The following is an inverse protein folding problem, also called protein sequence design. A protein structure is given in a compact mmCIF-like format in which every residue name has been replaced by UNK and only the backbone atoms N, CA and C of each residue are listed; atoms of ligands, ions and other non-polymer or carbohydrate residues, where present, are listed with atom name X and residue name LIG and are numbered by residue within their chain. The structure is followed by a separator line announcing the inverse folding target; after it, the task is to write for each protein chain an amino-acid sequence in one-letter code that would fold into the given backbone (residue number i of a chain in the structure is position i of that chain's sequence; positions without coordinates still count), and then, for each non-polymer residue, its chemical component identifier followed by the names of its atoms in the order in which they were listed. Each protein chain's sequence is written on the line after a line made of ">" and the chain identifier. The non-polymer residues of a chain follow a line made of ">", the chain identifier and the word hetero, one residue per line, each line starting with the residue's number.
data_IF_514958279751
#
_entry.id   IF_514958279751
#
_cell.length_a   1.000
_cell.length_b   1.000
_cell.length_c   1.000
_cell.angle_alpha   90.00
_cell.angle_beta   90.00
_cell.angle_gamma   90.00
#
_symmetry.space_group_name_H-M   'P 1'
#
loop_
_entity.id
_entity.type
_entity.pdbx_description
1 polymer ?
#
# COMPACT_ATOMS: atom_id res chain seq x y z
N UNK A 1 -8.33 -4.55 -20.14
CA UNK A 1 -9.04 -5.19 -19.43
C UNK A 1 -9.10 -4.03 -18.16
N UNK A 2 -9.96 -4.09 -17.20
CA UNK A 2 -10.14 -2.80 -16.32
C UNK A 2 -9.08 -3.10 -15.16
N UNK A 3 -8.44 -1.95 -14.89
CA UNK A 3 -7.08 -1.49 -14.31
C UNK A 3 -8.26 -2.17 -12.49
N UNK A 4 -7.18 -2.71 -11.77
CA UNK A 4 -7.69 -3.24 -10.25
C UNK A 4 -6.75 -1.78 -9.31
N UNK A 5 -8.00 -1.71 -8.72
CA UNK A 5 -7.81 -0.50 -7.56
C UNK A 5 -7.33 -1.72 -6.03
N UNK A 6 -6.24 -1.51 -5.25
CA UNK A 6 -6.22 -1.75 -4.26
C UNK A 6 -6.21 -0.72 -3.01
N UNK A 7 -7.16 -0.79 -2.28
CA UNK A 7 -6.97 0.61 -0.74
C UNK A 7 -6.53 -0.50 0.30
N UNK A 8 -5.56 0.50 0.45
CA UNK A 8 -5.12 -0.07 2.22
C UNK A 8 -5.22 0.80 2.95
N UNK A 9 -5.44 0.87 4.63
CA UNK A 9 -5.62 1.19 5.50
C UNK A 9 -4.88 0.74 6.80
N UNK A 10 -3.78 0.93 7.72
CA UNK A 10 -3.33 0.89 8.50
C UNK A 10 -3.61 1.90 9.97
N UNK A 11 -3.95 0.73 11.05
CA UNK A 11 -4.06 1.80 12.09
C UNK A 11 -2.33 1.48 12.81
N UNK A 12 -1.53 2.63 13.15
CA UNK A 12 0.41 2.38 13.87
C UNK A 12 -0.40 3.14 14.99
N UNK A 13 0.24 3.15 15.93
CA UNK A 13 -0.49 3.76 17.07
C UNK A 13 0.42 4.93 17.53
N UNK A 14 1.89 4.53 17.17
CA UNK A 14 2.95 4.99 17.13
C UNK A 14 3.28 6.26 16.36
N UNK A 15 3.67 7.64 16.48
CA UNK A 15 3.74 8.32 14.87
C UNK A 15 4.98 8.07 14.72
N UNK A 16 6.29 7.71 15.29
CA UNK A 16 7.26 7.70 14.32
C UNK A 16 7.00 6.85 13.82
N UNK A 17 7.00 5.47 14.22
CA UNK A 17 6.92 4.32 13.76
C UNK A 17 5.63 4.12 12.28
N UNK A 18 4.65 5.31 12.05
CA UNK A 18 3.98 5.79 11.09
C UNK A 18 4.14 6.93 10.19
N UNK A 19 5.71 7.68 10.49
CA UNK A 19 6.39 8.38 9.59
C UNK A 19 7.42 7.94 8.93
N UNK A 20 7.72 6.49 9.62
CA UNK A 20 8.84 5.22 8.84
C UNK A 20 7.97 4.48 7.84
N UNK A 21 6.60 4.28 8.30
CA UNK A 21 5.99 3.42 6.99
C UNK A 21 5.68 4.09 5.94
N UNK A 22 5.70 5.55 5.69
CA UNK A 22 5.09 6.35 5.17
C UNK A 22 6.30 6.69 4.12
N UNK A 23 7.56 6.63 4.89
CA UNK A 23 9.33 6.87 3.81
C UNK A 23 9.34 5.69 3.46
N UNK A 24 9.01 4.10 3.94
CA UNK A 24 9.04 3.17 2.98
C UNK A 24 8.36 2.83 2.06
N UNK A 25 7.20 3.55 1.86
CA UNK A 25 6.11 3.98 0.89
C UNK A 25 6.98 4.46 -0.23
N UNK A 26 7.73 5.48 -0.01
CA UNK A 26 8.24 6.00 -1.11
C UNK A 26 9.73 5.55 -1.74
N UNK A 27 10.37 4.62 -0.73
CA UNK A 27 11.13 3.76 -1.18
C UNK A 27 10.99 2.31 -2.34
N UNK A 28 9.34 1.70 -1.50
CA UNK A 28 8.34 1.11 -2.42
C UNK A 28 8.24 1.95 -3.85
N UNK A 29 7.77 2.37 -4.03
CA UNK A 29 7.63 3.65 -5.12
C UNK A 29 8.48 3.69 -6.13
N UNK A 30 9.89 3.70 -6.09
CA UNK A 30 11.08 3.46 -6.70
C UNK A 30 11.23 2.19 -7.38
N UNK A 31 11.39 1.08 -6.42
CA UNK A 31 12.20 0.01 -6.21
C UNK A 31 11.22 -1.05 -6.63
N UNK A 32 9.62 -1.03 -6.86
CA UNK A 32 9.33 -2.10 -7.14
C UNK A 32 8.88 -2.02 -8.82
N UNK A 33 9.57 -3.57 -8.73
CA UNK A 33 9.80 -3.86 -10.57
C UNK A 33 9.18 -4.95 -10.85
N UNK A 34 9.02 -6.18 -11.56
CA UNK A 34 8.40 -7.06 -12.01
C UNK A 34 9.43 -7.39 -13.75
N UNK A 35 10.05 -8.42 -13.04
CA UNK A 35 11.18 -8.22 -14.72
C UNK A 35 12.16 -7.43 -14.76
N UNK A 36 12.20 -6.46 -14.28
CA UNK A 36 13.08 -5.16 -14.07
C UNK A 36 12.35 -4.07 -14.52
N UNK A 37 10.91 -4.10 -14.39
CA UNK A 37 9.94 -3.25 -15.18
C UNK A 37 8.77 -2.39 -14.07
N UNK A 38 8.88 -1.11 -14.16
CA UNK A 38 7.57 -0.84 -13.23
C UNK A 38 6.05 -1.35 -14.04
N UNK A 39 5.29 -1.96 -12.93
CA UNK A 39 4.24 -2.23 -12.74
C UNK A 39 3.04 -1.59 -12.38
N UNK A 40 3.12 -0.98 -11.56
CA UNK A 40 2.18 0.10 -10.35
C UNK A 40 2.34 0.65 -11.46
N UNK A 41 0.60 0.82 -11.71
CA UNK A 41 0.55 2.24 -12.64
C UNK A 41 0.41 3.28 -11.98
N UNK A 42 -0.21 3.49 -10.54
CA UNK A 42 -0.02 4.72 -10.05
C UNK A 42 -0.14 3.92 -8.46
N UNK A 43 0.37 5.14 -7.45
CA UNK A 43 0.35 5.10 -6.23
C UNK A 43 -0.02 6.15 -5.63
N UNK A 44 -1.08 6.61 -4.72
CA UNK A 44 -1.24 7.54 -3.59
C UNK A 44 -1.37 6.86 -2.06
N UNK A 45 -0.26 7.75 -1.61
CA UNK A 45 -0.18 7.44 0.15
C UNK A 45 -0.08 8.71 1.26
N UNK A 46 -0.87 9.00 1.65
CA UNK A 46 -0.69 10.10 3.08
C UNK A 46 -0.92 9.34 4.70
N UNK A 47 -1.24 10.16 5.48
CA UNK A 47 -1.60 9.86 6.67
C UNK A 47 -2.71 10.64 6.21
N UNK A 48 -3.26 9.28 7.28
CA UNK A 48 -4.97 10.51 6.89
C UNK A 48 -5.35 11.15 8.01
N UNK A 49 -6.42 12.24 7.27
CA UNK A 49 -6.32 13.28 7.91
C UNK A 49 -7.33 12.60 9.58
N UNK A 50 -7.38 13.38 10.49
CA UNK A 50 -8.19 13.54 11.63
C UNK A 50 -9.47 13.18 11.42
N UNK A 51 -10.17 11.79 11.62
CA UNK A 51 -12.25 12.10 11.29
C UNK A 51 -12.34 10.33 11.93
N UNK A 52 -13.52 10.82 12.93
CA UNK A 52 -14.14 9.40 13.58
C UNK A 52 -14.98 8.77 12.74
N UNK A 53 -14.74 8.90 11.36
CA UNK A 53 -15.47 7.77 9.98
C UNK A 53 -13.99 7.07 9.68
N UNK A 54 -12.84 7.33 9.90
CA UNK A 54 -11.64 6.51 9.93
C UNK A 54 -11.41 5.54 10.58
N UNK A 55 -12.32 5.49 12.02
CA UNK A 55 -12.25 4.38 12.79
C UNK A 55 -10.34 3.80 13.44
N UNK A 56 -10.09 5.09 13.37
CA UNK A 56 -8.84 5.10 14.02
C UNK A 56 -7.21 4.68 12.96
N UNK A 57 -7.82 3.91 11.74
CA UNK A 57 -7.17 4.29 10.79
C UNK A 57 -6.43 5.51 9.99
N UNK A 58 -5.33 5.47 10.29
CA UNK A 58 -4.38 6.67 10.09
C UNK A 58 -2.94 6.87 9.00
N UNK A 59 -3.07 5.98 7.88
CA UNK A 59 -2.78 5.48 6.86
C UNK A 59 -3.35 5.41 5.80
N UNK A 60 -3.71 5.68 4.58
CA UNK A 60 -4.41 5.63 3.77
C UNK A 60 -3.36 5.43 2.58
N UNK A 61 -3.88 4.42 2.01
CA UNK A 61 -3.13 4.06 0.49
C UNK A 61 -3.89 3.44 -0.51
N UNK A 62 -3.79 4.06 -1.74
CA UNK A 62 -4.35 3.41 -2.83
C UNK A 62 -3.67 2.85 -4.11
N UNK A 63 -3.08 2.11 -4.71
CA UNK A 63 -1.98 1.16 -5.60
C UNK A 63 -3.13 1.25 -6.76
N UNK A 64 -2.96 1.34 -8.13
CA UNK A 64 -3.45 0.85 -9.17
C UNK A 64 -2.30 0.04 -9.91
N UNK A 65 -3.30 -1.17 -10.46
CA UNK A 65 -2.13 -2.31 -11.07
C UNK A 65 -3.08 -2.60 -12.54
N UNK A 66 -2.36 -3.22 -13.65
CA UNK A 66 -2.67 -3.08 -14.91
C UNK A 66 -3.66 -4.52 -14.65
N UNK A 67 -3.74 -5.06 -13.91
CA UNK A 67 -4.22 -6.34 -13.70
C UNK A 67 -4.64 -7.02 -12.41
N UNK A 68 -5.07 -8.14 -12.17
CA UNK A 68 -5.03 -8.94 -11.10
C UNK A 68 -3.84 -10.03 -10.75
N UNK A 69 -2.89 -10.29 -11.86
CA UNK A 69 -2.26 -11.11 -11.67
C UNK A 69 -0.84 -9.74 -11.24
N UNK A 70 -0.65 -8.99 -11.61
CA UNK A 70 -0.08 -7.65 -11.22
C UNK A 70 0.00 -7.42 -9.33
N UNK A 71 -1.53 -7.33 -9.30
CA UNK A 71 -1.54 -7.36 -7.84
C UNK A 71 -0.96 -8.22 -7.12
N UNK A 72 -1.73 -9.96 -7.20
CA UNK A 72 -1.19 -11.07 -6.54
C UNK A 72 0.50 -10.94 -6.93
N UNK A 73 0.88 -10.39 -8.05
CA UNK A 73 2.44 -10.35 -7.94
C UNK A 73 3.41 -9.79 -6.91
N UNK A 74 2.20 -8.03 -6.40
CA UNK A 74 2.95 -7.44 -5.60
C UNK A 74 2.53 -7.91 -4.30
N UNK A 75 1.77 -8.46 -3.67
CA UNK A 75 1.11 -9.26 -2.63
C UNK A 75 2.00 -10.16 -2.38
N UNK A 76 2.57 -11.31 -3.06
CA UNK A 76 3.45 -12.31 -2.98
C UNK A 76 4.78 -12.36 -3.61
N UNK A 77 5.27 -11.73 -3.73
CA UNK A 77 6.82 -11.88 -5.03
C UNK A 77 7.26 -10.82 -4.54
N UNK A 78 6.97 -9.38 -4.99
CA UNK A 78 7.46 -8.20 -4.77
C UNK A 78 8.42 -7.79 -3.64
N UNK A 79 9.58 -8.04 -3.97
CA UNK A 79 10.92 -7.79 -2.84
C UNK A 79 10.61 -6.30 -2.36
N UNK A 80 10.25 -5.48 -3.16
CA UNK A 80 9.92 -4.09 -2.43
C UNK A 80 8.90 -4.14 -1.43
N UNK A 81 7.80 -5.03 -1.60
CA UNK A 81 6.49 -4.58 -1.17
C UNK A 81 7.05 -5.78 0.36
N UNK A 82 7.77 -6.70 0.27
CA UNK A 82 7.93 -7.42 1.30
C UNK A 82 8.85 -7.00 2.47
N UNK A 83 10.07 -6.07 1.72
CA UNK A 83 10.65 -4.99 2.25
C UNK A 83 9.89 -4.12 3.38
N UNK A 84 8.29 -3.52 2.57
CA UNK A 84 7.13 -2.41 3.30
C UNK A 84 6.41 -3.46 4.48
N UNK A 85 6.35 -4.70 3.98
CA UNK A 85 5.77 -5.44 5.04
C UNK A 85 6.50 -5.71 6.37
N UNK A 86 7.67 -6.23 5.96
CA UNK A 86 8.53 -6.24 7.53
C UNK A 86 8.84 -5.05 8.18
N UNK A 87 8.52 -3.55 7.74
CA UNK A 87 8.48 -2.55 8.17
C UNK A 87 7.54 -2.10 8.99
N UNK A 88 6.04 -3.07 8.41
CA UNK A 88 4.55 -2.10 8.99
C UNK A 88 4.16 -3.02 9.59
N UNK A 89 4.51 -4.27 9.71
CA UNK A 89 4.08 -5.64 10.07
C UNK A 89 3.93 -5.42 11.58
N UNK A 90 5.37 -5.11 12.45
CA UNK A 90 5.35 -5.51 13.25
C UNK A 90 4.55 -3.88 14.44
N UNK A 91 4.68 -2.78 13.63
CA UNK A 91 4.13 -1.28 14.26
C UNK A 91 2.61 -1.10 13.89
N UNK A 92 1.96 -1.63 12.92
CA UNK A 92 0.84 -1.74 12.77
C UNK A 92 -0.19 -2.56 14.27
N UNK A 93 -1.04 -1.90 14.65
CA UNK A 93 -2.17 -2.46 15.69
C UNK A 93 -3.48 -3.46 14.73
N UNK A 94 -3.96 -2.83 13.23
CA UNK A 94 -4.45 -3.05 12.63
C UNK A 94 -3.98 -3.09 10.90
N UNK A 95 -4.97 -3.71 10.04
CA UNK A 95 -4.79 -3.42 8.98
C UNK A 95 -5.90 -3.83 8.04
N UNK A 96 -6.29 -3.06 7.12
CA UNK A 96 -7.68 -3.18 6.10
C UNK A 96 -7.48 -2.97 4.35
N UNK A 97 -7.71 -4.52 4.15
CA UNK A 97 -7.38 -4.61 2.47
C UNK A 97 -8.33 -4.90 1.85
N UNK A 98 -8.77 -3.91 0.86
CA UNK A 98 -9.64 -3.97 0.11
C UNK A 98 -9.61 -3.51 -1.83
N UNK A 99 -9.93 -4.65 -2.69
CA UNK A 99 -9.22 -4.41 -3.78
C UNK A 99 -10.79 -4.31 -4.79
N UNK A 100 -10.65 -4.16 -6.22
CA UNK A 100 -12.06 -4.01 -6.70
C UNK A 100 -11.86 -3.71 -8.63
N UNK A 101 -12.28 -3.82 -9.34
CA UNK A 101 -12.13 -3.61 -11.09
C UNK A 101 -12.57 -2.22 -11.05
N UNK A 102 -11.81 -1.66 -11.73
CA UNK A 102 -12.03 -0.02 -11.85
C UNK A 102 -13.05 0.00 -13.11
N UNK A 103 -13.94 0.14 -13.10
CA UNK A 103 -15.04 0.82 -14.09
C UNK A 103 -14.95 2.03 -15.40
N UNK A 104 -13.70 2.81 -14.66
CA UNK A 104 -14.01 4.11 -15.05
C UNK A 104 -12.61 3.67 -16.37
#
# INVERSE_FOLDING_TARGET
>A
MAPIERITLFKIPNDADRDRVLEQYKVLAKTATKDGKPYILAAAVGASIPDPRNKGYNVSVKTTFASMEDMKYYDNECEAHKALKACAGPVKEDVLTSYYENIL
#
